data_IF_830159741366
#
_entry.id   IF_830159741366
#
_cell.length_a   1.000
_cell.length_b   1.000
_cell.length_c   1.000
_cell.angle_alpha   90.00
_cell.angle_beta   90.00
_cell.angle_gamma   90.00
#
_symmetry.space_group_name_H-M   'P 1'
#
loop_
_entity.id
_entity.type
_entity.pdbx_description
1 polymer ?
#
# COMPACT_ATOMS: atom_id res chain seq x y z
N UNK A 1 4.08 59.10 5.48
CA UNK A 1 4.52 58.54 6.33
C UNK A 1 6.05 58.12 6.93
N UNK A 2 6.17 58.87 8.04
CA UNK A 2 7.66 58.27 8.53
C UNK A 2 8.12 57.25 9.30
N UNK A 3 9.04 56.77 8.41
CA UNK A 3 9.58 54.81 9.22
C UNK A 3 10.44 54.90 8.47
N UNK A 4 11.31 53.39 8.79
CA UNK A 4 12.05 52.74 8.23
C UNK A 4 11.55 50.95 7.64
N UNK A 5 12.16 50.60 6.63
CA UNK A 5 10.81 49.35 5.96
C UNK A 5 12.03 48.26 5.28
N UNK A 6 12.17 47.48 5.11
CA UNK A 6 12.64 46.58 4.43
C UNK A 6 12.07 45.36 3.53
N UNK A 7 12.14 45.46 2.41
CA UNK A 7 11.37 44.43 1.39
C UNK A 7 12.24 43.14 1.20
N UNK A 8 11.35 42.02 1.43
CA UNK A 8 12.38 40.45 1.10
C UNK A 8 11.85 39.78 0.26
N UNK A 9 12.45 39.59 -1.17
CA UNK A 9 12.02 38.93 -2.17
C UNK A 9 12.77 37.30 -2.36
N UNK A 10 11.59 36.58 -2.69
CA UNK A 10 12.66 35.25 -2.63
C UNK A 10 13.60 35.07 -3.57
N UNK A 11 13.19 35.44 -4.73
CA UNK A 11 14.43 36.01 -6.03
C UNK A 11 15.82 36.31 -5.06
N UNK A 12 16.36 37.18 -4.11
CA UNK A 12 17.31 37.68 -3.48
C UNK A 12 17.41 36.75 -2.19
N UNK A 13 16.50 35.38 -2.09
CA UNK A 13 17.20 34.34 -1.03
C UNK A 13 17.39 33.12 -2.16
N UNK A 14 18.33 33.00 -2.67
CA UNK A 14 19.22 32.27 -3.08
C UNK A 14 19.15 30.43 -2.88
N UNK A 15 19.03 30.43 -1.77
CA UNK A 15 19.62 29.58 -1.05
C UNK A 15 17.66 28.65 -0.72
N UNK A 16 16.87 29.62 -0.64
CA UNK A 16 15.78 29.51 -0.20
C UNK A 16 14.81 28.92 -1.49
N UNK A 17 15.12 30.17 -2.52
CA UNK A 17 15.16 29.44 -4.08
C UNK A 17 15.38 28.01 -4.62
N UNK A 18 16.59 28.04 -4.33
CA UNK A 18 17.43 26.32 -4.77
C UNK A 18 16.23 25.04 -3.97
N UNK A 19 16.05 25.39 -2.68
CA UNK A 19 15.79 24.64 -1.97
C UNK A 19 13.84 24.14 -2.47
N UNK A 20 13.25 25.35 -2.85
CA UNK A 20 12.13 25.14 -3.46
C UNK A 20 12.12 24.31 -4.82
N UNK A 21 12.92 24.68 -5.83
CA UNK A 21 13.16 24.06 -6.84
C UNK A 21 13.34 22.29 -6.71
N UNK A 22 14.21 22.19 -5.72
CA UNK A 22 14.31 20.62 -5.41
C UNK A 22 13.10 20.08 -5.03
N UNK A 23 11.99 20.62 -4.31
CA UNK A 23 10.98 20.53 -3.70
C UNK A 23 10.18 19.98 -4.95
N UNK A 24 10.00 21.11 -6.10
CA UNK A 24 9.32 21.02 -6.96
C UNK A 24 9.81 20.06 -8.18
N UNK A 25 10.82 19.66 -8.27
CA UNK A 25 11.58 18.92 -8.71
C UNK A 25 10.81 17.65 -8.47
N UNK A 26 10.60 17.20 -7.21
CA UNK A 26 10.32 16.18 -6.48
C UNK A 26 8.68 15.69 -6.68
N UNK A 27 7.86 16.67 -6.47
CA UNK A 27 6.76 17.01 -7.16
C UNK A 27 6.23 16.70 -8.73
N UNK A 28 6.91 16.56 -9.62
CA UNK A 28 6.63 16.42 -10.74
C UNK A 28 7.08 14.89 -11.18
N UNK A 29 7.60 14.31 -10.11
CA UNK A 29 8.16 12.60 -11.08
C UNK A 29 8.23 12.16 -9.77
N UNK A 30 7.15 12.16 -8.77
CA UNK A 30 6.49 11.01 -7.70
C UNK A 30 6.70 9.52 -7.82
N UNK A 31 6.81 8.62 -8.88
CA UNK A 31 7.34 7.42 -9.44
C UNK A 31 8.25 6.96 -8.31
N UNK A 32 9.06 7.42 -7.41
CA UNK A 32 9.70 7.00 -6.16
C UNK A 32 8.78 7.06 -4.77
N UNK A 33 8.24 8.10 -4.72
CA UNK A 33 7.26 7.75 -3.43
C UNK A 33 6.20 7.42 -3.94
N UNK A 34 5.65 6.66 -5.65
CA UNK A 34 4.68 5.83 -5.35
C UNK A 34 5.03 4.17 -5.31
N UNK A 35 6.51 3.71 -5.98
CA UNK A 35 7.35 2.77 -5.52
C UNK A 35 7.17 2.33 -4.06
N UNK A 36 7.68 3.43 -3.18
CA UNK A 36 7.89 3.13 -1.99
C UNK A 36 6.88 2.79 -1.10
N UNK A 37 5.54 3.84 -1.39
CA UNK A 37 4.36 3.33 -1.38
C UNK A 37 3.46 2.22 -1.53
N UNK A 38 3.87 1.88 -2.88
CA UNK A 38 3.63 0.48 -3.18
C UNK A 38 4.42 -0.88 -2.91
N UNK A 39 5.85 -0.64 -2.24
CA UNK A 39 6.25 -1.64 -1.62
C UNK A 39 5.56 -1.88 0.04
N UNK A 40 5.68 -0.41 0.72
CA UNK A 40 4.71 -0.70 1.95
C UNK A 40 3.23 -1.54 1.70
N UNK A 41 2.54 -0.78 1.18
CA UNK A 41 1.26 -1.87 0.71
C UNK A 41 1.69 -3.27 0.51
N UNK A 42 2.13 -3.77 -0.56
CA UNK A 42 2.64 -5.40 -0.63
C UNK A 42 3.23 -5.97 0.86
N UNK A 43 3.57 -5.40 1.38
CA UNK A 43 4.28 -5.60 3.13
C UNK A 43 2.73 -5.88 3.68
N UNK A 44 2.30 -4.56 4.04
CA UNK A 44 1.05 -4.61 4.67
C UNK A 44 0.28 -5.55 4.12
N UNK A 45 0.33 -5.99 3.10
CA UNK A 45 -0.69 -7.04 2.79
C UNK A 45 -0.08 -8.40 2.90
N UNK A 46 1.08 -8.71 2.85
CA UNK A 46 1.95 -9.96 3.34
C UNK A 46 1.64 -10.18 5.16
N UNK A 47 1.85 -8.71 6.26
CA UNK A 47 1.37 -8.86 7.21
C UNK A 47 0.03 -9.46 8.02
N UNK A 48 -0.87 -9.15 6.91
CA UNK A 48 -2.34 -9.60 7.03
C UNK A 48 -2.70 -11.38 6.46
N UNK A 49 -1.68 -11.21 5.73
CA UNK A 49 -1.60 -12.95 5.63
C UNK A 49 -1.24 -13.64 6.72
N UNK A 50 0.00 -12.93 7.36
CA UNK A 50 0.85 -13.98 8.71
C UNK A 50 -0.47 -13.53 9.93
N UNK A 51 -1.46 -12.67 9.92
CA UNK A 51 -2.02 -12.18 11.28
C UNK A 51 -3.47 -12.84 10.67
N UNK A 52 -3.42 -13.29 9.87
CA UNK A 52 -5.15 -14.11 9.04
C UNK A 52 -6.28 -13.20 9.30
N UNK A 53 -5.97 -11.73 9.04
CA UNK A 53 -7.17 -10.47 9.06
C UNK A 53 -7.19 -9.75 8.01
N UNK A 54 -8.05 -9.06 7.54
CA UNK A 54 -8.41 -8.10 6.77
C UNK A 54 -7.96 -6.72 7.18
N UNK A 55 -8.10 -6.15 6.15
CA UNK A 55 -8.09 -4.50 6.43
C UNK A 55 -9.15 -3.88 7.46
N UNK A 56 -9.95 -4.48 7.58
CA UNK A 56 -10.89 -4.24 8.68
C UNK A 56 -10.59 -4.27 9.83
N UNK A 57 -9.37 -5.27 10.15
CA UNK A 57 -8.78 -6.06 11.21
C UNK A 57 -9.80 -7.38 11.81
N UNK A 58 -10.87 -7.58 11.25
CA UNK A 58 -11.92 -8.88 11.05
C UNK A 58 -10.86 -10.13 10.81
N UNK A 59 -10.70 -11.22 11.31
CA UNK A 59 -9.98 -12.35 11.32
C UNK A 59 -10.86 -12.95 9.80
N UNK A 60 -9.81 -13.60 8.92
CA UNK A 60 -10.86 -14.57 8.00
C UNK A 60 -11.65 -15.75 8.28
N UNK A 61 -12.28 -16.15 7.45
CA UNK A 61 -13.30 -17.41 7.95
C UNK A 61 -12.12 -18.52 7.77
N UNK A 62 -11.94 -19.49 8.71
CA UNK A 62 -11.27 -20.66 8.44
C UNK A 62 -11.71 -21.11 7.03
N UNK A 63 -10.03 -21.55 6.21
CA UNK A 63 -10.61 -22.42 5.43
C UNK A 63 -11.17 -24.30 5.62
N UNK A 64 -12.21 -24.52 5.01
CA UNK A 64 -11.85 -26.39 4.73
C UNK A 64 -10.94 -26.80 4.93
N UNK A 65 -9.64 -26.93 4.29
CA UNK A 65 -8.73 -27.30 4.56
C UNK A 65 -7.93 -27.09 6.16
N UNK A 66 -7.67 -25.91 6.76
CA UNK A 66 -7.45 -25.31 8.12
C UNK A 66 -8.45 -26.22 8.70
N UNK A 67 -9.43 -26.25 8.81
CA UNK A 67 -10.65 -27.12 9.80
C UNK A 67 -10.61 -28.49 10.34
N UNK A 68 -10.04 -29.08 8.62
CA UNK A 68 -9.65 -30.40 8.68
C UNK A 68 -7.80 -30.76 9.24
N UNK A 69 -7.12 -29.76 9.58
CA UNK A 69 -5.80 -29.78 9.47
C UNK A 69 -5.66 -30.42 11.11
N UNK A 70 -4.48 -31.31 11.27
CA UNK A 70 -4.35 -31.12 12.60
C UNK A 70 -3.05 -30.86 12.76
N UNK A 71 -2.84 -29.01 12.70
CA UNK A 71 -1.25 -28.64 12.78
C UNK A 71 -1.56 -26.99 12.26
N UNK A 72 -0.72 -26.87 12.28
CA UNK A 72 -0.46 -25.52 11.83
C UNK A 72 -0.50 -24.87 10.21
N UNK A 73 -1.63 -24.89 9.74
CA UNK A 73 -2.24 -24.92 8.26
C UNK A 73 -2.75 -23.59 8.51
N UNK A 74 -2.30 -22.45 7.20
CA UNK A 74 -2.93 -21.33 7.52
C UNK A 74 -4.27 -20.98 6.20
N UNK A 75 -5.07 -20.23 6.79
CA UNK A 75 -5.93 -19.77 5.38
C UNK A 75 -5.43 -18.77 4.90
N UNK A 76 -5.78 -19.15 3.25
CA UNK A 76 -5.14 -18.49 2.13
C UNK A 76 -3.40 -18.78 1.68
N UNK A 77 -2.92 -19.79 3.17
CA UNK A 77 -1.64 -19.88 2.67
C UNK A 77 -1.53 -21.60 2.27
N UNK A 78 -1.10 -21.92 1.42
CA UNK A 78 -0.89 -23.29 1.41
C UNK A 78 0.91 -23.41 0.86
N UNK A 79 0.83 -23.15 -0.31
CA UNK A 79 1.95 -23.02 -1.15
C UNK A 79 2.64 -21.80 -1.19
N UNK A 80 1.99 -20.76 -0.54
CA UNK A 80 2.36 -19.14 -0.38
C UNK A 80 2.32 -18.89 -1.86
N UNK A 81 1.65 -19.57 -2.95
CA UNK A 81 1.72 -18.94 -4.27
C UNK A 81 0.70 -17.42 -4.37
N UNK A 82 0.20 -17.56 -3.53
CA UNK A 82 -0.67 -15.96 -3.59
C UNK A 82 0.17 -14.85 -3.33
N UNK A 83 0.79 -15.01 -1.65
CA UNK A 83 1.52 -14.15 -0.72
C UNK A 83 2.66 -14.27 -1.94
N UNK A 84 3.39 -15.05 -2.48
CA UNK A 84 4.49 -14.63 -3.40
C UNK A 84 4.17 -13.88 -4.49
N UNK A 85 3.06 -13.72 -4.71
CA UNK A 85 2.59 -13.20 -6.40
C UNK A 85 2.49 -11.20 -5.99
N UNK A 86 1.85 -11.29 -4.95
CA UNK A 86 2.04 -9.66 -4.57
C UNK A 86 2.76 -9.08 -4.91
N UNK A 87 2.50 -8.04 -6.03
CA UNK A 87 3.31 -6.65 -6.25
C UNK A 87 2.62 -5.63 -6.56
N UNK A 88 3.38 -4.63 -6.89
CA UNK A 88 2.86 -3.36 -7.43
C UNK A 88 3.34 -2.72 -8.35
N UNK A 89 2.38 -1.82 -9.31
CA UNK A 89 3.42 -1.03 -10.14
C UNK A 89 3.19 0.26 -10.02
N UNK A 90 3.88 0.93 -10.14
CA UNK A 90 3.83 2.52 -9.70
C UNK A 90 4.25 3.14 -10.95
N UNK A 91 3.19 4.51 -10.76
CA UNK A 91 3.39 5.40 -11.84
C UNK A 91 3.61 6.77 -10.94
N UNK A 92 3.87 7.85 -11.79
CA UNK A 92 4.03 9.05 -11.35
C UNK A 92 3.11 10.10 -10.55
N UNK A 93 1.96 9.55 -10.32
CA UNK A 93 0.62 9.55 -9.62
C UNK A 93 -0.39 8.88 -8.88
N UNK A 94 -0.04 7.23 -9.19
CA UNK A 94 -0.58 6.12 -8.58
C UNK A 94 0.41 5.44 -8.41
N UNK A 95 -0.53 4.23 -7.48
CA UNK A 95 0.00 2.81 -7.38
C UNK A 95 -0.85 2.23 -7.59
N UNK A 96 -0.88 0.72 -8.69
CA UNK A 96 -1.69 -0.20 -8.14
C UNK A 96 -0.66 -1.61 -7.17
N UNK A 97 -1.53 -2.04 -6.64
CA UNK A 97 -0.95 -2.91 -5.38
C UNK A 97 -2.07 -4.49 -5.76
N UNK A 98 -1.44 -5.64 -6.25
CA UNK A 98 -2.30 -6.97 -6.27
C UNK A 98 -1.44 -7.88 -6.90
N UNK A 99 -2.28 -8.99 -7.17
CA UNK A 99 -2.17 -10.39 -7.77
C UNK A 99 -2.27 -10.96 -9.25
N UNK A 100 -0.73 -11.30 -9.80
CA UNK A 100 -1.71 -12.16 -10.98
C UNK A 100 -2.28 -13.44 -11.23
N UNK A 101 -2.95 -13.56 -9.59
CA UNK A 101 -3.47 -15.48 -9.67
C UNK A 101 -4.63 -14.93 -9.97
N UNK A 102 -5.21 -15.82 -11.17
CA UNK A 102 -6.13 -15.82 -11.51
C UNK A 102 -7.24 -15.98 -10.39
N UNK A 103 -6.75 -16.80 -9.35
CA UNK A 103 -8.26 -16.49 -8.36
C UNK A 103 -8.02 -15.86 -6.94
N UNK A 104 -7.54 -14.94 -7.04
CA UNK A 104 -6.80 -13.80 -6.19
C UNK A 104 -8.02 -13.13 -5.97
N UNK A 105 -9.19 -12.83 -7.48
CA UNK A 105 -10.30 -12.10 -7.12
C UNK A 105 -11.44 -13.02 -6.58
N UNK A 106 -11.27 -14.19 -6.67
CA UNK A 106 -12.57 -15.00 -5.84
C UNK A 106 -12.21 -14.96 -4.65
N UNK A 107 -11.03 -15.12 -3.66
CA UNK A 107 -10.53 -14.93 -2.61
C UNK A 107 -10.87 -13.24 -1.73
N UNK A 108 -10.10 -12.19 -2.55
CA UNK A 108 -10.67 -10.64 -2.14
C UNK A 108 -12.55 -10.97 -1.66
N UNK A 109 -12.57 -10.70 -3.36
CA UNK A 109 -14.68 -10.52 -3.05
C UNK A 109 -15.65 -11.74 -2.42
N UNK A 110 -15.01 -13.28 -2.45
CA UNK A 110 -15.62 -14.04 -2.22
C UNK A 110 -16.91 -13.72 -3.56
N UNK A 111 -17.62 -14.99 -3.06
CA UNK A 111 -18.59 -15.58 -4.41
C UNK A 111 -18.36 -17.22 -4.49
N UNK A 112 -19.69 -17.46 -5.54
CA UNK A 112 -19.77 -18.85 -6.27
C UNK A 112 -18.43 -18.84 -7.17
N UNK A 113 -17.94 -20.24 -6.80
CA UNK A 113 -17.25 -20.93 -7.35
C UNK A 113 -16.67 -22.59 -7.57
N UNK A 114 -16.09 -22.89 -8.22
CA UNK A 114 -15.80 -24.34 -8.04
C UNK A 114 -16.41 -24.83 -9.22
N UNK A 115 -16.69 -26.27 -9.39
CA UNK A 115 -17.23 -26.87 -10.36
C UNK A 115 -19.20 -26.88 -10.65
N UNK A 116 -19.17 -26.47 -11.37
CA UNK A 116 -20.75 -25.78 -11.91
C UNK A 116 -20.84 -24.81 -10.75
N UNK A 117 -20.08 -24.03 -10.14
CA UNK A 117 -20.09 -22.66 -8.91
C UNK A 117 -21.17 -23.43 -8.12
N UNK A 118 -20.73 -24.34 -7.66
CA UNK A 118 -21.58 -24.68 -7.06
C UNK A 118 -21.39 -24.84 -4.91
N UNK A 119 -19.94 -24.14 -4.64
CA UNK A 119 -19.64 -23.57 -3.92
C UNK A 119 -19.91 -21.99 -3.60
N UNK A 120 -19.99 -21.52 -2.38
CA UNK A 120 -20.12 -20.12 -2.46
C UNK A 120 -19.23 -19.72 -0.90
N UNK A 121 -18.35 -19.26 -1.37
CA UNK A 121 -16.84 -19.00 -0.99
C UNK A 121 -17.05 -17.86 -0.35
N UNK A 122 -16.78 -17.45 1.21
CA UNK A 122 -16.53 -16.56 2.00
C UNK A 122 -15.57 -15.34 1.29
N UNK A 123 -15.84 -14.35 1.54
CA UNK A 123 -14.68 -12.85 0.87
C UNK A 123 -13.43 -13.70 2.28
N UNK A 124 -12.57 -13.00 1.86
CA UNK A 124 -10.86 -13.14 2.41
C UNK A 124 -10.66 -11.80 2.31
N UNK A 125 -10.88 -10.58 2.41
CA UNK A 125 -10.32 -9.34 2.35
C UNK A 125 -8.89 -9.43 2.55
N UNK A 126 -7.72 -8.63 1.76
CA UNK A 126 -6.15 -8.86 2.08
C UNK A 126 -5.90 -7.91 1.11
N UNK A 127 -6.94 -7.13 0.16
CA UNK A 127 -6.22 -5.96 -0.29
C UNK A 127 -7.61 -5.04 -0.02
N UNK A 128 -6.73 -3.39 0.47
CA UNK A 128 -7.57 -2.41 0.96
C UNK A 128 -6.52 -1.86 1.97
N UNK A 129 -6.95 -0.32 2.35
CA UNK A 129 -6.62 0.36 2.90
C UNK A 129 -6.88 0.09 4.81
N UNK A 130 -6.36 0.06 5.73
CA UNK A 130 -6.53 0.44 7.35
C UNK A 130 -5.94 1.48 7.47
N UNK A 131 -5.92 2.11 9.08
CA UNK A 131 -5.68 2.87 9.58
C UNK A 131 -4.25 2.90 9.51
N UNK A 132 -3.31 2.22 9.60
CA UNK A 132 -1.92 1.74 10.04
C UNK A 132 -1.28 2.11 8.23
N UNK A 133 -2.10 1.88 7.59
CA UNK A 133 -1.73 1.75 5.82
C UNK A 133 -1.39 3.62 5.42
N UNK A 134 -2.52 3.85 6.03
CA UNK A 134 -2.70 5.74 5.96
C UNK A 134 -1.70 6.24 6.89
N UNK A 135 -1.30 5.84 8.11
CA UNK A 135 0.13 6.39 8.64
C UNK A 135 1.14 6.05 7.97
N UNK A 136 1.33 5.14 7.66
CA UNK A 136 3.01 4.42 7.02
C UNK A 136 2.90 5.45 5.86
N UNK A 137 2.12 5.66 4.93
CA UNK A 137 1.91 6.43 3.87
C UNK A 137 2.03 7.58 3.92
N UNK A 138 1.58 8.16 4.94
CA UNK A 138 2.04 9.66 5.44
C UNK A 138 3.38 9.74 5.82
N UNK A 139 3.63 8.60 6.59
CA UNK A 139 5.49 9.07 6.85
C UNK A 139 6.04 8.59 5.64
N UNK A 140 5.98 7.78 4.72
CA UNK A 140 6.82 7.83 3.52
C UNK A 140 6.60 9.33 3.11
N UNK A 141 5.46 9.97 2.81
CA UNK A 141 5.08 11.37 2.10
C UNK A 141 6.11 12.02 2.94
N UNK A 142 6.27 12.06 4.17
CA UNK A 142 7.28 12.96 5.36
C UNK A 142 8.25 13.01 4.74
N UNK A 143 8.79 11.50 4.99
CA UNK A 143 10.30 11.26 4.72
C UNK A 143 10.48 11.38 3.27
N UNK A 144 9.89 11.38 1.79
CA UNK A 144 10.02 11.68 0.67
C UNK A 144 10.07 12.98 0.54
N UNK A 145 9.68 14.23 0.89
CA UNK A 145 9.27 15.56 0.81
C UNK A 145 10.41 16.02 1.90
N UNK A 146 10.48 15.56 3.47
CA UNK A 146 11.94 16.07 4.10
C UNK A 146 13.53 16.39 3.17
N UNK A 147 13.25 15.29 2.33
CA UNK A 147 14.67 15.02 1.57
C UNK A 147 15.18 15.73 0.19
N UNK A 148 13.69 16.53 -0.10
CA UNK A 148 14.14 17.68 -0.49
C UNK A 148 14.92 19.43 -0.22
N UNK A 149 14.05 19.19 1.30
CA UNK A 149 14.49 20.34 2.30
C UNK A 149 16.25 19.99 3.07
N UNK A 150 16.49 18.91 2.79
CA UNK A 150 18.02 19.08 2.64
C UNK A 150 19.15 19.25 2.12
#
# INVERSE_FOLDING_TARGET
MAGAAIQVNLRELEAVSARLERLAARTENMLPLMDDIGAAMVASVQNRFETGRGPDGIAWEKSERVKRAQGNAQTLVDDAHLLGSLTHNAASDSVEVGSNKIYAAIHQFGGRTGRNHAVDMPARPYLGLDAGDEREIGAIVDDYLAEALR
#
